data_IF_096546919386
#
_entry.id   IF_096546919386
#
_cell.length_a   1.000
_cell.length_b   1.000
_cell.length_c   1.000
_cell.angle_alpha   90.00
_cell.angle_beta   90.00
_cell.angle_gamma   90.00
#
_symmetry.space_group_name_H-M   'P 1'
#
loop_
_entity.id
_entity.type
_entity.pdbx_description
1 polymer ?
#
# COMPACT_ATOMS: atom_id res chain seq x y z
N UNK A 1 -13.24 44.52 37.15
CA UNK A 1 -14.25 44.40 35.83
C UNK A 1 -13.32 43.51 34.94
N UNK A 2 -12.91 42.89 35.25
CA UNK A 2 -11.43 41.85 34.69
C UNK A 2 -12.39 41.41 33.43
N UNK A 3 -11.61 41.74 31.98
CA UNK A 3 -12.77 41.00 30.31
C UNK A 3 -11.67 39.93 30.11
N UNK A 4 -11.65 38.92 30.83
CA UNK A 4 -10.82 37.41 30.14
C UNK A 4 -11.10 37.43 28.50
N UNK A 5 -10.18 37.91 27.88
CA UNK A 5 -10.32 37.56 26.63
C UNK A 5 -10.34 35.65 26.52
N UNK A 6 -11.14 35.51 25.11
CA UNK A 6 -10.78 34.14 25.19
C UNK A 6 -10.17 33.88 23.86
N UNK A 7 -9.03 33.60 23.88
CA UNK A 7 -8.16 32.77 22.85
C UNK A 7 -8.44 31.85 22.37
N UNK A 8 -9.13 31.68 21.49
CA UNK A 8 -8.99 30.94 20.44
C UNK A 8 -8.10 30.16 19.91
N UNK A 9 -7.56 28.35 20.27
CA UNK A 9 -6.45 28.17 19.04
C UNK A 9 -7.22 28.04 17.97
N UNK A 10 -6.62 28.70 16.89
CA UNK A 10 -6.88 28.27 15.49
C UNK A 10 -5.87 27.28 15.02
N UNK A 11 -6.94 25.85 15.05
CA UNK A 11 -5.73 24.26 14.40
C UNK A 11 -5.61 24.63 13.39
N UNK A 12 -4.23 24.70 12.96
CA UNK A 12 -3.44 24.71 11.64
C UNK A 12 -3.83 23.48 10.82
N UNK A 13 -4.59 23.72 9.65
CA UNK A 13 -5.29 22.45 9.02
C UNK A 13 -4.23 21.57 8.54
N UNK A 14 -3.63 20.90 9.10
CA UNK A 14 -3.03 20.02 8.61
C UNK A 14 -4.28 19.14 8.04
N UNK A 15 -3.91 18.67 6.87
CA UNK A 15 -4.66 17.41 6.02
C UNK A 15 -5.01 16.17 7.09
N UNK A 16 -6.21 15.15 7.18
CA UNK A 16 -6.22 14.46 8.20
C UNK A 16 -6.10 13.21 8.04
N UNK A 17 -5.64 12.11 8.64
CA UNK A 17 -5.25 11.15 8.43
C UNK A 17 -6.51 10.57 7.81
N UNK A 18 -7.32 10.66 8.04
CA UNK A 18 -8.38 10.04 6.95
C UNK A 18 -8.44 10.68 5.27
N UNK A 19 -8.57 12.18 5.04
CA UNK A 19 -8.03 12.46 4.10
C UNK A 19 -7.01 11.72 3.13
N UNK A 20 -5.68 11.82 3.99
CA UNK A 20 -4.26 11.67 3.64
C UNK A 20 -4.53 10.09 2.67
N UNK A 21 -5.46 9.23 3.82
CA UNK A 21 -5.70 7.61 3.71
C UNK A 21 -6.18 7.51 2.20
N UNK A 22 -7.52 8.15 2.05
CA UNK A 22 -8.05 8.00 0.95
C UNK A 22 -7.84 8.90 -0.38
N UNK A 23 -6.52 9.82 -0.47
CA UNK A 23 -6.03 9.75 -1.62
C UNK A 23 -4.69 8.87 -1.90
N UNK A 24 -4.46 8.11 -0.75
CA UNK A 24 -3.54 7.06 -0.68
C UNK A 24 -3.91 6.04 -1.53
N UNK A 25 -5.26 5.45 -1.17
CA UNK A 25 -6.16 4.42 -1.83
C UNK A 25 -6.52 4.68 -3.17
N UNK A 26 -6.90 6.28 -3.41
CA UNK A 26 -7.53 6.57 -5.13
C UNK A 26 -6.71 7.28 -6.00
N UNK A 27 -5.58 6.87 -5.83
CA UNK A 27 -4.65 7.81 -6.57
C UNK A 27 -3.14 7.04 -7.48
N UNK A 28 -3.25 5.34 -6.96
CA UNK A 28 -1.99 4.63 -7.08
C UNK A 28 -1.89 4.13 -8.59
N UNK A 29 -2.86 4.14 -9.57
CA UNK A 29 -2.14 4.03 -11.11
C UNK A 29 -2.52 5.31 -11.28
N UNK A 30 -2.84 6.56 -11.20
CA UNK A 30 -2.69 8.05 -11.55
C UNK A 30 -1.19 8.55 -10.84
N UNK A 31 -1.04 8.00 -9.71
CA UNK A 31 0.38 8.35 -9.46
C UNK A 31 1.71 8.13 -10.06
N UNK A 32 1.66 6.55 -10.30
CA UNK A 32 2.18 5.89 -11.32
C UNK A 32 2.60 6.39 -13.11
N UNK A 33 0.87 7.17 -13.41
CA UNK A 33 1.33 7.61 -15.01
C UNK A 33 1.48 9.36 -14.98
N UNK A 34 1.59 10.11 -14.28
CA UNK A 34 1.70 10.87 -13.99
C UNK A 34 2.89 11.43 -13.15
N UNK A 35 3.07 11.36 -12.04
CA UNK A 35 4.09 11.50 -10.77
C UNK A 35 5.06 10.44 -10.71
N UNK A 36 5.59 9.90 -11.27
CA UNK A 36 6.77 8.55 -11.12
C UNK A 36 8.14 8.69 -10.56
N UNK A 37 8.83 10.04 -10.75
CA UNK A 37 9.43 10.43 -10.61
C UNK A 37 9.68 11.16 -9.08
N UNK A 38 8.54 11.58 -8.71
CA UNK A 38 8.40 12.00 -7.29
C UNK A 38 8.68 10.64 -6.18
N UNK A 39 9.05 11.39 -4.94
CA UNK A 39 8.76 10.10 -3.68
C UNK A 39 7.46 10.05 -2.57
N UNK A 40 6.69 8.81 -2.89
CA UNK A 40 5.47 8.56 -2.77
C UNK A 40 5.61 8.80 -1.11
N UNK A 41 4.11 9.55 -0.82
CA UNK A 41 3.58 9.42 0.69
C UNK A 41 3.89 10.68 1.46
N UNK A 42 4.63 11.71 0.53
CA UNK A 42 4.81 13.18 1.67
C UNK A 42 4.16 14.17 0.94
N UNK A 43 3.81 15.23 0.69
CA UNK A 43 3.92 17.12 0.59
C UNK A 43 4.25 16.78 -1.25
N UNK A 44 5.20 15.79 -1.35
CA UNK A 44 5.76 16.14 -2.77
C UNK A 44 4.71 15.46 -3.66
N UNK A 45 4.83 14.40 -3.54
CA UNK A 45 3.37 13.18 -3.97
C UNK A 45 2.49 14.01 -4.20
N UNK A 46 1.57 14.43 -3.05
CA UNK A 46 0.61 15.53 -3.02
C UNK A 46 0.43 16.64 -3.88
N UNK A 47 1.61 17.11 -4.00
CA UNK A 47 1.52 18.68 -4.91
C UNK A 47 1.86 18.35 -6.53
N UNK A 48 2.55 16.74 -6.75
CA UNK A 48 2.18 16.38 -7.83
C UNK A 48 0.80 15.97 -8.56
N UNK A 49 0.33 15.16 -7.46
CA UNK A 49 -1.23 14.88 -7.98
C UNK A 49 -1.73 16.64 -8.09
N UNK A 50 -1.87 16.94 -7.28
CA UNK A 50 -2.35 18.75 -7.24
C UNK A 50 -2.78 19.17 -8.58
N UNK A 51 -1.26 19.57 -9.42
CA UNK A 51 -0.47 20.17 -10.39
C UNK A 51 -1.56 19.39 -11.84
N UNK A 52 -1.65 17.68 -11.79
CA UNK A 52 -2.08 17.11 -12.57
C UNK A 52 -3.56 16.68 -12.16
N UNK A 53 -4.37 17.44 -11.42
CA UNK A 53 -5.37 16.90 -10.74
C UNK A 53 -7.03 17.13 -12.13
N UNK A 54 -6.79 17.69 -13.10
CA UNK A 54 -7.65 17.66 -14.07
C UNK A 54 -7.30 16.34 -15.47
N UNK A 55 -5.99 16.02 -15.28
CA UNK A 55 -5.41 14.57 -15.90
C UNK A 55 -5.48 13.53 -15.01
N UNK A 56 -6.12 13.25 -14.04
CA UNK A 56 -6.14 12.12 -13.11
C UNK A 56 -7.68 11.38 -13.24
N UNK A 57 -7.56 10.03 -12.72
CA UNK A 57 -8.82 9.65 -12.69
C UNK A 57 -10.01 10.38 -11.76
N UNK A 58 -11.04 9.99 -12.42
CA UNK A 58 -12.34 11.01 -11.25
C UNK A 58 -12.38 10.83 -9.45
N UNK A 59 -12.28 9.25 -9.30
CA UNK A 59 -11.49 9.29 -8.20
C UNK A 59 -10.45 9.71 -7.25
N UNK A 60 -9.25 10.00 -8.28
CA UNK A 60 -8.11 10.39 -7.50
C UNK A 60 -8.74 11.79 -7.66
N UNK A 61 -9.30 12.59 -8.26
CA UNK A 61 -9.57 14.07 -8.88
C UNK A 61 -10.31 14.69 -7.36
N UNK A 62 -11.22 13.57 -6.94
CA UNK A 62 -12.28 13.61 -5.72
C UNK A 62 -11.51 13.32 -4.38
N UNK A 63 -10.75 12.83 -4.57
CA UNK A 63 -9.76 12.71 -3.25
C UNK A 63 -8.58 13.39 -2.72
N UNK A 64 -8.37 14.29 -4.04
CA UNK A 64 -7.10 15.04 -3.97
C UNK A 64 -7.85 16.65 -3.37
N UNK A 65 -9.43 16.96 -4.27
CA UNK A 65 -10.16 17.90 -3.82
C UNK A 65 -10.63 17.53 -2.44
N UNK A 66 -10.63 17.36 -1.80
CA UNK A 66 -11.36 17.01 -0.68
C UNK A 66 -10.37 17.30 0.67
N UNK A 67 -8.89 17.82 0.29
CA UNK A 67 -7.75 17.73 0.63
C UNK A 67 -8.27 19.48 1.56
N UNK A 68 -8.23 19.09 2.74
CA UNK A 68 -8.24 20.12 3.66
C UNK A 68 -10.14 21.03 3.62
N UNK A 69 -10.82 20.02 3.15
CA UNK A 69 -12.17 20.42 3.32
C UNK A 69 -12.72 19.92 4.63
N UNK A 70 -13.33 19.89 5.48
CA UNK A 70 -14.08 18.97 5.85
C UNK A 70 -14.86 18.02 5.07
N UNK A 71 -14.81 17.29 5.33
CA UNK A 71 -15.46 16.14 4.76
C UNK A 71 -16.70 15.99 5.02
N UNK A 72 -18.07 16.55 4.18
CA UNK A 72 -19.08 15.90 4.59
C UNK A 72 -19.19 14.01 4.88
N UNK A 73 -19.84 13.83 5.72
CA UNK A 73 -20.23 12.80 6.48
C UNK A 73 -21.57 12.19 6.07
N UNK A 74 -21.38 12.32 4.77
CA UNK A 74 -22.17 11.86 3.54
C UNK A 74 -22.41 11.46 2.09
N UNK A 75 -21.60 10.31 1.97
CA UNK A 75 -21.66 10.00 0.51
C UNK A 75 -20.70 8.71 0.61
N UNK A 76 -21.66 7.96 1.52
CA UNK A 76 -21.38 6.16 1.87
C UNK A 76 -22.68 5.59 1.41
N UNK A 77 -22.84 5.35 -0.14
CA UNK A 77 -23.29 4.20 -0.72
C UNK A 77 -22.65 4.22 -1.95
N UNK A 78 -22.27 3.33 -2.25
CA UNK A 78 -22.05 1.78 -2.48
C UNK A 78 -20.90 1.56 -3.34
N UNK A 79 -20.17 0.30 -2.48
CA UNK A 79 -19.42 -0.48 -2.51
C UNK A 79 -18.89 -1.35 -1.42
N UNK A 80 -18.26 -2.34 -1.39
CA UNK A 80 -18.51 -3.51 -0.21
C UNK A 80 -17.30 -3.44 0.87
N UNK A 81 -16.95 -2.83 1.22
CA UNK A 81 -15.54 -2.80 2.40
C UNK A 81 -16.51 -2.80 3.88
N UNK A 82 -16.45 -4.32 4.56
CA UNK A 82 -16.44 -4.48 6.17
C UNK A 82 -15.63 -3.38 6.30
N UNK A 83 -15.80 -3.03 7.47
CA UNK A 83 -14.64 -2.13 9.04
C UNK A 83 -14.30 -3.07 9.44
N UNK A 84 -12.59 -2.60 9.28
CA UNK A 84 -12.03 -3.27 10.38
C UNK A 84 -12.28 -2.41 11.62
N UNK A 85 -12.83 -3.39 12.44
CA UNK A 85 -12.22 -2.87 14.18
C UNK A 85 -10.70 -2.78 14.71
N UNK A 86 -11.02 -2.03 15.58
CA UNK A 86 -9.46 -1.47 16.52
C UNK A 86 -9.16 -2.94 16.92
N UNK A 87 -7.66 -2.55 17.58
CA UNK A 87 -6.71 -3.73 17.95
C UNK A 87 -6.70 -5.30 17.73
N UNK A 88 -5.38 -5.80 17.45
CA UNK A 88 -5.12 -6.91 17.61
C UNK A 88 -4.14 -7.23 17.73
N UNK A 89 -3.46 -7.65 19.04
CA UNK A 89 -2.13 -8.51 19.73
C UNK A 89 -1.59 -9.99 19.04
N UNK A 90 -2.96 -9.82 17.61
CA UNK A 90 -2.67 -10.98 16.68
C UNK A 90 -2.02 -10.13 15.70
N UNK A 91 -0.61 -10.09 15.11
CA UNK A 91 -0.53 -9.92 13.82
C UNK A 91 -1.19 -10.39 12.70
N UNK A 92 -1.86 -9.84 11.58
CA UNK A 92 -3.01 -10.40 10.99
C UNK A 92 -1.82 -11.24 9.77
N UNK A 93 -2.70 -12.33 9.70
CA UNK A 93 -2.40 -13.13 8.53
C UNK A 93 -1.36 -12.44 7.56
N UNK A 94 0.00 -12.60 6.97
CA UNK A 94 0.04 -11.85 6.04
C UNK A 94 -0.64 -12.37 4.46
N UNK A 95 -0.78 -11.22 3.87
CA UNK A 95 -1.01 -10.81 3.15
C UNK A 95 -0.73 -11.85 1.93
N UNK A 96 -1.28 -12.35 0.42
CA UNK A 96 -0.05 -12.97 -0.46
C UNK A 96 0.82 -12.28 -0.87
N UNK A 97 0.46 -10.99 -1.16
CA UNK A 97 1.25 -9.75 -1.54
C UNK A 97 2.62 -10.02 -0.90
N UNK A 98 2.85 -9.75 0.46
CA UNK A 98 3.56 -9.94 1.42
C UNK A 98 4.46 -10.98 1.29
N UNK A 99 3.33 -12.02 1.16
CA UNK A 99 3.97 -13.78 1.58
C UNK A 99 5.15 -14.22 0.05
N UNK A 100 4.40 -13.36 -0.86
CA UNK A 100 5.17 -13.81 -2.26
C UNK A 100 6.57 -12.54 -2.08
N UNK A 101 6.47 -11.60 -1.59
CA UNK A 101 7.72 -11.12 -1.56
C UNK A 101 8.62 -11.30 -0.28
N UNK A 102 8.42 -11.94 0.89
CA UNK A 102 9.28 -12.76 1.10
C UNK A 102 9.71 -13.80 0.60
N UNK A 103 8.88 -14.47 -0.08
CA UNK A 103 9.89 -15.20 -0.88
C UNK A 103 10.61 -15.29 -1.85
N UNK A 104 10.35 -14.14 -2.30
CA UNK A 104 10.85 -13.38 -3.46
C UNK A 104 12.51 -13.03 -2.84
N UNK A 105 12.70 -12.40 -1.47
CA UNK A 105 13.74 -12.01 -0.72
C UNK A 105 14.64 -13.40 -0.65
N UNK A 106 13.89 -14.06 0.09
CA UNK A 106 14.45 -15.47 0.82
C UNK A 106 15.13 -16.54 -0.52
N UNK A 107 14.33 -16.48 -1.77
CA UNK A 107 14.97 -17.36 -3.05
C UNK A 107 15.78 -16.97 -3.45
N UNK A 108 15.53 -15.30 -3.87
CA UNK A 108 16.28 -15.09 -4.80
C UNK A 108 17.89 -15.13 -5.55
N UNK A 109 19.11 -15.57 -4.45
CA UNK A 109 19.95 -16.16 -4.83
C UNK A 109 19.81 -17.29 -5.12
N UNK A 110 19.00 -18.18 -4.67
CA UNK A 110 18.67 -19.60 -5.38
C UNK A 110 17.84 -19.94 -6.81
N UNK A 111 17.31 -18.95 -7.07
CA UNK A 111 16.58 -18.67 -7.95
C UNK A 111 17.42 -18.38 -9.15
N UNK A 112 19.14 -17.50 -8.73
CA UNK A 112 19.48 -17.28 -10.27
C UNK A 112 20.42 -18.28 -10.22
N UNK A 113 20.84 -18.91 -9.15
CA UNK A 113 21.60 -20.84 -9.41
C UNK A 113 21.15 -21.32 -10.05
N UNK A 114 19.71 -21.77 -9.87
CA UNK A 114 19.31 -23.31 -10.25
C UNK A 114 17.93 -23.04 -11.22
N UNK A 115 17.78 -21.56 -11.24
CA UNK A 115 15.90 -21.48 -11.74
C UNK A 115 16.05 -20.58 -12.67
N UNK A 116 17.22 -20.11 -13.15
CA UNK A 116 17.49 -18.71 -13.72
C UNK A 116 16.81 -18.19 -15.21
N UNK A 117 16.65 -19.78 -16.05
CA UNK A 117 15.84 -19.69 -16.93
C UNK A 117 14.48 -20.06 -16.94
N UNK A 118 13.89 -19.96 -15.94
CA UNK A 118 12.44 -20.45 -15.22
C UNK A 118 11.86 -18.57 -15.80
N UNK A 119 10.80 -18.62 -16.65
CA UNK A 119 10.35 -17.25 -16.89
C UNK A 119 9.79 -16.82 -15.93
N UNK A 120 9.91 -15.45 -15.19
CA UNK A 120 9.16 -14.87 -13.69
C UNK A 120 7.44 -15.43 -14.07
N UNK A 121 6.44 -15.47 -12.66
CA UNK A 121 4.99 -15.17 -13.33
C UNK A 121 4.44 -16.76 -13.19
N UNK A 122 3.15 -16.93 -12.97
CA UNK A 122 2.25 -18.10 -12.99
C UNK A 122 2.81 -19.42 -12.41
N UNK A 123 3.49 -18.73 -10.95
CA UNK A 123 4.09 -20.56 -10.26
C UNK A 123 5.18 -21.10 -10.64
N UNK A 124 5.79 -21.03 -11.75
CA UNK A 124 6.70 -21.38 -12.25
C UNK A 124 7.91 -21.76 -11.10
N UNK A 125 8.58 -20.48 -11.14
CA UNK A 125 9.36 -19.88 -9.74
C UNK A 125 9.69 -21.06 -8.78
N UNK A 126 8.00 -21.16 -8.67
CA UNK A 126 7.83 -21.88 -7.43
C UNK A 126 7.96 -23.82 -7.61
N UNK A 127 7.56 -23.72 -8.53
CA UNK A 127 7.89 -25.74 -9.11
C UNK A 127 8.85 -25.61 -9.50
N UNK A 128 10.22 -25.06 -10.05
CA UNK A 128 11.59 -24.92 -10.00
C UNK A 128 12.26 -25.12 -8.95
N UNK A 129 12.05 -24.21 -7.79
CA UNK A 129 12.29 -24.20 -6.44
C UNK A 129 12.32 -25.54 -5.75
N UNK A 130 10.46 -25.72 -5.73
CA UNK A 130 10.20 -26.96 -4.78
C UNK A 130 11.36 -28.67 -5.45
N UNK A 131 11.21 -28.14 -6.69
CA UNK A 131 12.60 -29.05 -7.60
C UNK A 131 13.57 -29.80 -6.95
N UNK A 132 14.52 -28.28 -6.90
CA UNK A 132 15.63 -28.24 -6.31
C UNK A 132 16.01 -28.13 -4.90
N UNK A 133 14.33 -28.36 -4.07
CA UNK A 133 14.73 -28.05 -2.76
C UNK A 133 15.85 -28.68 -1.82
N UNK A 134 16.82 -29.63 -2.06
CA UNK A 134 17.44 -29.96 -0.92
C UNK A 134 18.78 -29.10 -1.06
N UNK A 135 18.85 -28.78 -2.56
CA UNK A 135 20.21 -27.44 -2.79
C UNK A 135 19.69 -26.22 -3.23
N UNK A 136 18.54 -25.68 -2.21
CA UNK A 136 18.72 -24.71 -2.04
C UNK A 136 19.01 -24.19 -1.04
N UNK A 137 19.11 -22.76 -0.39
CA UNK A 137 19.45 -22.58 0.65
C UNK A 137 18.32 -22.58 1.93
N UNK A 138 18.56 -22.82 3.14
CA UNK A 138 18.12 -22.95 4.30
C UNK A 138 16.88 -21.83 4.35
N UNK A 139 17.02 -20.60 4.27
CA UNK A 139 16.48 -19.35 4.37
C UNK A 139 14.93 -19.57 3.52
N UNK A 140 15.75 -20.17 1.68
CA UNK A 140 14.39 -20.34 0.65
C UNK A 140 13.94 -21.78 1.14
N UNK A 141 13.97 -22.45 1.77
CA UNK A 141 13.62 -23.98 2.17
C UNK A 141 12.65 -23.32 2.83
N UNK A 142 12.99 -23.16 4.01
CA UNK A 142 12.14 -21.89 5.30
C UNK A 142 10.80 -21.46 4.53
N UNK A 143 11.12 -20.63 3.60
CA UNK A 143 10.11 -19.67 3.04
C UNK A 143 9.15 -20.53 2.20
N UNK A 144 9.70 -21.28 1.86
CA UNK A 144 9.03 -22.20 0.51
C UNK A 144 7.73 -23.17 1.23
N UNK A 145 8.07 -23.55 2.73
CA UNK A 145 7.52 -24.37 3.49
C UNK A 145 6.36 -23.34 4.18
N UNK A 146 6.22 -22.35 4.32
CA UNK A 146 5.88 -21.28 5.13
C UNK A 146 4.49 -21.05 4.37
N UNK A 147 5.10 -20.85 3.11
CA UNK A 147 3.91 -20.21 1.45
C UNK A 147 3.48 -21.39 1.53
N UNK A 148 3.47 -23.06 1.54
CA UNK A 148 2.77 -24.16 1.42
C UNK A 148 1.60 -24.12 2.34
N UNK A 149 2.00 -23.45 3.69
CA UNK A 149 1.02 -23.93 5.20
C UNK A 149 -0.10 -22.77 4.83
N UNK A 150 0.21 -21.90 4.35
CA UNK A 150 -1.26 -20.53 3.47
C UNK A 150 -2.33 -20.70 2.89
N UNK A 151 -2.07 -21.93 2.43
CA UNK A 151 -3.40 -21.68 1.02
C UNK A 151 -4.54 -22.71 1.91
#
# INVERSE_FOLDING_TARGET
MILLSLVSPAVAQKPSQAQISAVRQACPADYQTYCSNVPTGGSASLACLKRNAQSLSQSCQQAVAAIGSPAPAAAATTAPGTAAPAARTYAPPMSPRQEAMLLRRACGMDYRTYCSEVPLGGGRVIECLRENGPSLSRQCRSALMSARQGR
#
